data_IF_155777585906
#
_entry.id   IF_155777585906
#
_cell.length_a   1.000
_cell.length_b   1.000
_cell.length_c   1.000
_cell.angle_alpha   90.00
_cell.angle_beta   90.00
_cell.angle_gamma   90.00
#
_symmetry.space_group_name_H-M   'P 1'
#
loop_
_entity.id
_entity.type
_entity.pdbx_description
1 polymer ?
#
# COMPACT_ATOMS: atom_id res chain seq x y z
N UNK A 1 -43.93 22.67 1.63
CA UNK A 1 -44.31 21.79 1.73
C UNK A 1 -43.90 21.37 2.84
N UNK A 2 -44.06 20.93 4.30
CA UNK A 2 -44.11 20.15 5.04
C UNK A 2 -44.05 18.56 4.61
N UNK A 3 -43.46 17.74 4.27
CA UNK A 3 -43.22 16.23 4.26
C UNK A 3 -43.26 15.74 5.37
N UNK A 4 -44.17 15.55 5.38
CA UNK A 4 -44.87 14.50 6.43
C UNK A 4 -44.38 12.85 6.19
N UNK A 5 -43.54 13.08 7.43
CA UNK A 5 -42.39 11.88 7.34
C UNK A 5 -43.03 10.63 8.51
N UNK A 6 -43.02 8.95 7.28
CA UNK A 6 -43.48 8.26 8.11
C UNK A 6 -43.16 8.03 9.65
N UNK A 7 -43.63 7.43 10.49
CA UNK A 7 -43.44 7.05 11.90
C UNK A 7 -42.14 6.44 11.95
N UNK A 8 -41.84 5.95 11.28
CA UNK A 8 -40.18 5.39 11.04
C UNK A 8 -39.26 6.05 10.65
N UNK A 9 -39.20 7.18 9.89
CA UNK A 9 -38.35 8.64 9.55
C UNK A 9 -38.45 9.37 10.95
N UNK A 10 -39.58 9.49 11.45
CA UNK A 10 -39.78 10.45 12.29
C UNK A 10 -38.81 10.14 13.72
N UNK A 11 -38.90 9.03 14.20
CA UNK A 11 -38.19 8.27 14.78
C UNK A 11 -36.80 8.18 14.78
N UNK A 12 -36.39 7.95 13.79
CA UNK A 12 -35.17 8.06 13.18
C UNK A 12 -34.28 9.41 13.41
N UNK A 13 -35.25 10.44 13.16
CA UNK A 13 -34.51 11.71 12.96
C UNK A 13 -34.41 12.40 13.74
N UNK A 14 -35.15 12.22 15.06
CA UNK A 14 -35.34 12.51 16.29
C UNK A 14 -33.92 11.80 17.53
N UNK A 15 -33.52 10.65 16.85
CA UNK A 15 -32.53 9.62 17.67
C UNK A 15 -31.18 10.22 16.51
N UNK A 16 -30.89 11.43 15.94
CA UNK A 16 -29.44 11.44 14.97
C UNK A 16 -28.57 12.19 15.80
N UNK A 17 -29.37 12.56 17.51
CA UNK A 17 -27.68 13.27 18.04
C UNK A 17 -27.42 12.14 19.23
N UNK A 18 -27.94 10.99 18.77
CA UNK A 18 -26.87 9.61 19.72
C UNK A 18 -25.87 9.21 18.40
N UNK A 19 -26.44 9.37 17.43
CA UNK A 19 -25.28 8.94 16.20
C UNK A 19 -24.45 9.92 16.15
N UNK A 20 -24.49 11.79 16.00
CA UNK A 20 -23.33 12.51 16.21
C UNK A 20 -22.42 12.06 18.23
N UNK A 21 -23.40 11.92 18.67
CA UNK A 21 -22.70 11.45 19.95
C UNK A 21 -21.71 10.27 19.98
N UNK A 22 -22.07 9.25 19.49
CA UNK A 22 -21.41 7.67 18.63
C UNK A 22 -20.24 7.93 17.77
N UNK A 23 -20.51 9.12 16.55
CA UNK A 23 -19.57 9.03 16.10
C UNK A 23 -18.44 10.54 16.65
N UNK A 24 -18.85 11.98 17.40
CA UNK A 24 -17.53 12.19 17.77
C UNK A 24 -16.52 11.73 18.39
N UNK A 25 -16.64 10.11 19.31
CA UNK A 25 -15.70 9.12 19.92
C UNK A 25 -14.20 8.97 18.86
N UNK A 26 -14.51 9.15 17.41
CA UNK A 26 -13.58 8.42 16.55
C UNK A 26 -13.13 9.55 15.77
N UNK A 27 -13.27 10.99 15.88
CA UNK A 27 -12.77 12.18 15.47
C UNK A 27 -11.53 11.72 14.94
N UNK A 28 -11.03 12.22 14.15
CA UNK A 28 -9.24 12.43 14.19
C UNK A 28 -8.76 11.09 13.86
N UNK A 29 -9.25 9.92 12.97
CA UNK A 29 -8.64 8.84 13.36
C UNK A 29 -8.78 8.28 12.06
N UNK A 30 -8.43 9.57 10.69
CA UNK A 30 -7.62 9.07 9.40
C UNK A 30 -9.58 8.97 8.16
N UNK A 31 -10.79 8.94 9.04
CA UNK A 31 -11.92 8.90 8.29
C UNK A 31 -12.50 10.45 8.75
N UNK A 32 -13.34 11.17 7.67
CA UNK A 32 -13.86 11.82 7.82
C UNK A 32 -15.23 12.15 8.61
N UNK A 33 -15.30 13.04 9.31
CA UNK A 33 -16.78 12.94 10.12
C UNK A 33 -17.89 12.57 9.59
N UNK A 34 -18.30 13.16 8.09
CA UNK A 34 -19.24 12.93 7.82
C UNK A 34 -19.61 11.48 7.18
N UNK A 35 -18.33 10.85 6.75
CA UNK A 35 -17.95 9.40 6.64
C UNK A 35 -18.58 8.15 8.00
N UNK A 36 -17.84 9.02 9.02
CA UNK A 36 -18.37 8.60 9.97
C UNK A 36 -20.00 8.79 10.20
N UNK A 37 -20.19 9.80 10.42
CA UNK A 37 -21.77 9.96 10.51
C UNK A 37 -22.76 9.04 9.97
N UNK A 38 -22.34 9.24 8.46
CA UNK A 38 -23.22 8.17 7.24
C UNK A 38 -23.26 6.91 8.12
N UNK A 39 -22.23 6.59 7.98
CA UNK A 39 -21.91 4.96 8.73
C UNK A 39 -22.95 4.62 9.65
N UNK A 40 -22.72 5.86 11.07
CA UNK A 40 -23.60 5.59 12.14
C UNK A 40 -25.59 5.78 12.07
N UNK A 41 -25.78 6.43 10.95
CA UNK A 41 -26.84 6.67 10.27
C UNK A 41 -27.79 5.30 10.09
N UNK A 42 -26.54 4.49 9.24
CA UNK A 42 -26.99 3.19 8.66
C UNK A 42 -27.22 2.25 10.34
N UNK A 43 -26.70 2.35 10.75
CA UNK A 43 -26.57 1.88 12.20
C UNK A 43 -27.62 2.08 13.18
N UNK A 44 -27.84 3.58 13.20
CA UNK A 44 -29.24 3.39 13.81
C UNK A 44 -30.68 3.42 12.84
N UNK A 45 -30.69 3.01 11.83
CA UNK A 45 -31.70 2.29 11.01
C UNK A 45 -31.34 1.24 11.03
N UNK A 46 -30.68 0.06 10.99
CA UNK A 46 -30.72 -1.10 11.81
C UNK A 46 -31.23 -1.81 12.86
N UNK A 47 -31.05 -0.39 14.46
CA UNK A 47 -31.28 -0.99 14.96
C UNK A 47 -32.22 -0.63 15.44
N UNK A 48 -33.08 0.39 14.77
CA UNK A 48 -34.59 0.90 14.62
C UNK A 48 -35.34 -0.46 14.10
N UNK A 49 -35.12 -1.06 12.97
CA UNK A 49 -35.42 -2.17 12.48
C UNK A 49 -35.44 -3.46 13.15
N UNK A 50 -34.49 -3.75 14.06
CA UNK A 50 -33.80 -4.83 15.16
C UNK A 50 -34.39 -4.95 16.29
N UNK A 51 -35.08 -3.51 16.67
CA UNK A 51 -35.17 -3.55 18.04
C UNK A 51 -36.43 -4.59 18.54
N UNK A 52 -35.99 -4.58 19.76
CA UNK A 52 -37.50 -5.32 20.48
C UNK A 52 -37.95 -5.20 21.36
N UNK A 53 -39.17 -4.28 21.44
CA UNK A 53 -39.92 -3.39 22.84
C UNK A 53 -39.79 -3.97 23.61
N UNK A 54 -40.83 -5.51 23.68
CA UNK A 54 -40.79 -6.94 24.74
C UNK A 54 -39.80 -6.54 25.45
N UNK A 55 -38.94 -6.61 25.40
CA UNK A 55 -37.54 -7.07 25.80
C UNK A 55 -37.58 -5.80 27.61
N UNK A 56 -38.11 -4.75 27.46
CA UNK A 56 -37.87 -3.65 28.74
C UNK A 56 -36.81 -2.93 28.68
N UNK A 57 -36.08 -3.32 27.67
CA UNK A 57 -34.85 -2.06 27.84
C UNK A 57 -35.02 -1.14 26.69
N UNK A 58 -34.03 0.18 27.13
CA UNK A 58 -34.35 1.78 26.43
C UNK A 58 -33.63 1.43 24.95
N UNK A 59 -34.30 1.98 24.23
CA UNK A 59 -33.73 1.71 22.89
C UNK A 59 -32.18 2.35 22.44
N UNK A 60 -31.80 3.02 23.35
CA UNK A 60 -30.28 3.61 23.26
C UNK A 60 -29.57 2.61 23.84
N UNK A 61 -29.92 1.70 24.40
CA UNK A 61 -28.74 0.60 25.29
C UNK A 61 -28.92 -0.90 24.10
N UNK A 62 -29.57 -0.86 23.40
CA UNK A 62 -29.80 -1.61 22.32
C UNK A 62 -28.74 -1.10 20.58
N UNK A 63 -29.17 0.29 20.83
CA UNK A 63 -28.89 1.36 19.52
C UNK A 63 -27.58 1.51 19.73
N UNK A 64 -26.58 1.79 20.64
CA UNK A 64 -25.36 2.25 20.52
C UNK A 64 -24.43 1.36 20.27
N UNK A 65 -24.75 0.39 20.92
CA UNK A 65 -23.83 -1.04 20.27
C UNK A 65 -23.54 -1.22 18.81
N UNK A 66 -24.64 -1.41 17.97
CA UNK A 66 -25.14 -1.35 16.88
C UNK A 66 -24.26 -0.55 16.03
N UNK A 67 -24.34 0.89 16.15
CA UNK A 67 -24.38 2.30 15.56
C UNK A 67 -22.67 2.25 15.86
N UNK A 68 -21.78 1.78 16.82
CA UNK A 68 -20.85 1.59 17.16
C UNK A 68 -19.85 0.28 16.03
N UNK A 69 -20.80 -0.61 15.96
CA UNK A 69 -20.40 -1.54 14.84
C UNK A 69 -20.59 -0.91 13.94
N UNK A 70 -21.17 -0.40 12.85
CA UNK A 70 -21.15 0.45 11.78
C UNK A 70 -20.31 1.38 11.50
N UNK A 71 -19.82 1.77 12.15
CA UNK A 71 -18.78 2.74 12.61
C UNK A 71 -17.42 1.99 11.95
N UNK A 72 -17.09 1.32 13.54
CA UNK A 72 -16.41 0.09 13.28
C UNK A 72 -15.51 -0.68 11.96
N UNK A 73 -16.91 -0.71 11.51
CA UNK A 73 -16.95 -1.60 10.12
C UNK A 73 -16.05 -1.24 8.92
N UNK A 74 -16.15 0.66 9.25
CA UNK A 74 -15.54 1.51 8.29
C UNK A 74 -14.16 1.46 8.52
N UNK A 75 -13.43 1.40 9.42
CA UNK A 75 -12.32 1.38 9.83
C UNK A 75 -11.50 0.08 9.27
N UNK A 76 -12.50 -1.20 9.05
CA UNK A 76 -11.83 -2.81 8.91
C UNK A 76 -11.69 -2.06 7.49
N UNK A 77 -13.05 -1.71 6.95
CA UNK A 77 -13.18 -1.99 5.55
C UNK A 77 -11.84 -1.29 4.69
N UNK A 78 -12.05 -0.07 5.54
CA UNK A 78 -11.13 1.49 4.71
C UNK A 78 -9.91 1.10 5.06
N UNK A 79 -8.90 2.17 4.44
CA UNK A 79 -7.69 2.19 4.30
C UNK A 79 -6.98 2.66 3.00
N UNK A 80 -5.81 3.41 2.82
CA UNK A 80 -5.17 3.49 1.77
C UNK A 80 -4.34 2.16 0.79
N UNK A 81 -4.33 1.72 1.54
CA UNK A 81 -3.93 0.10 0.88
C UNK A 81 -4.76 -0.76 1.09
N UNK A 82 -5.34 -1.65 0.29
CA UNK A 82 -6.16 -2.91 0.66
C UNK A 82 -5.40 -4.28 0.60
N UNK A 83 -5.47 -4.77 2.39
CA UNK A 83 -4.79 -5.50 2.77
C UNK A 83 -5.78 -7.00 3.27
N UNK A 84 -4.83 -7.92 3.10
CA UNK A 84 -5.76 -8.93 3.71
C UNK A 84 -6.40 -8.75 4.92
N UNK A 85 -7.78 -9.35 5.50
CA UNK A 85 -8.45 -9.45 6.55
C UNK A 85 -7.77 -10.34 7.48
N UNK A 86 -7.07 -11.68 7.57
CA UNK A 86 -6.32 -12.36 8.60
C UNK A 86 -4.75 -11.07 8.89
N UNK A 87 -4.17 -10.62 8.09
CA UNK A 87 -3.18 -10.02 8.23
C UNK A 87 -3.44 -8.55 9.13
N UNK A 88 -4.46 -7.35 9.00
CA UNK A 88 -5.14 -6.37 9.51
C UNK A 88 -5.43 -6.91 11.11
N UNK A 89 -6.01 -7.80 11.35
CA UNK A 89 -6.74 -8.74 12.36
C UNK A 89 -5.35 -8.98 13.33
N UNK A 90 -4.47 -9.85 12.53
CA UNK A 90 -2.98 -9.64 13.19
C UNK A 90 -2.75 -8.30 13.89
N UNK A 91 -2.15 -7.34 12.95
CA UNK A 91 -1.40 -6.09 12.80
C UNK A 91 -2.34 -5.44 14.31
N UNK A 92 -3.85 -5.77 14.28
CA UNK A 92 -4.57 -5.08 15.45
C UNK A 92 -4.31 -5.94 16.86
N UNK A 93 -3.72 -7.01 16.51
CA UNK A 93 -3.99 -7.74 17.80
C UNK A 93 -1.97 -7.36 18.55
N UNK A 94 -1.19 -6.96 17.25
CA UNK A 94 -0.31 -7.02 17.52
C UNK A 94 -0.13 -5.53 18.42
N UNK A 95 -0.61 -4.71 17.86
CA UNK A 95 -0.62 -3.27 18.05
C UNK A 95 -1.17 -3.51 19.53
N UNK A 96 -2.13 -4.18 19.76
CA UNK A 96 -3.15 -3.94 21.59
C UNK A 96 -1.85 -5.07 22.23
N UNK A 97 -0.98 -6.01 21.91
CA UNK A 97 -0.11 -6.55 22.83
C UNK A 97 0.82 -5.61 23.04
N UNK A 98 1.36 -4.75 21.86
CA UNK A 98 3.08 -3.85 21.66
C UNK A 98 2.14 -2.55 23.30
N UNK A 99 1.24 -2.02 23.43
CA UNK A 99 0.83 -1.11 24.41
C UNK A 99 0.75 -1.92 25.65
N UNK A 100 -0.09 -2.58 25.59
CA UNK A 100 0.36 -3.59 27.20
C UNK A 100 1.38 -4.15 27.39
N UNK A 101 2.38 -4.53 26.76
CA UNK A 101 4.05 -4.65 27.20
C UNK A 101 4.38 -3.50 27.58
N UNK A 102 4.87 -2.22 26.60
CA UNK A 102 5.14 -0.48 26.96
C UNK A 102 4.29 -0.20 28.49
N UNK A 103 3.18 -0.55 28.46
CA UNK A 103 2.41 -0.26 29.97
C UNK A 103 3.24 -1.00 31.26
N UNK A 104 3.48 -2.22 30.95
CA UNK A 104 4.02 -3.41 31.95
C UNK A 104 5.71 -3.16 32.33
N UNK A 105 6.58 -2.96 31.10
CA UNK A 105 7.73 -3.15 30.92
C UNK A 105 8.56 -1.48 30.96
N UNK A 106 7.80 -0.77 30.60
CA UNK A 106 8.40 0.82 30.45
C UNK A 106 9.10 0.49 29.04
N UNK A 107 9.34 -0.25 28.58
CA UNK A 107 10.08 -0.70 26.81
C UNK A 107 9.10 -1.30 26.20
N UNK A 108 10.19 -0.52 25.02
CA UNK A 108 9.60 -0.79 23.53
C UNK A 108 10.06 -2.33 22.96
N UNK A 109 8.40 -3.42 23.01
CA UNK A 109 9.18 -4.86 22.77
C UNK A 109 9.48 -4.93 21.60
N UNK A 110 10.67 -6.16 21.36
CA UNK A 110 11.09 -6.65 20.23
C UNK A 110 9.83 -7.00 19.05
N UNK A 111 10.03 -7.35 18.04
CA UNK A 111 9.03 -8.10 17.09
C UNK A 111 9.87 -9.94 17.47
N UNK A 112 9.99 -10.22 18.20
CA UNK A 112 10.21 -11.66 18.65
C UNK A 112 9.18 -11.85 19.88
N UNK A 113 9.23 -10.74 20.79
CA UNK A 113 8.79 -10.81 22.03
C UNK A 113 6.86 -10.71 21.38
N UNK A 114 6.41 -10.02 20.38
CA UNK A 114 5.53 -9.53 20.18
C UNK A 114 5.20 -10.74 19.36
N UNK A 115 5.52 -11.41 18.88
CA UNK A 115 5.34 -12.86 18.13
C UNK A 115 4.88 -13.48 19.16
N UNK A 116 5.82 -13.96 20.29
CA UNK A 116 5.42 -14.88 20.91
C UNK A 116 3.83 -14.37 22.10
N UNK A 117 3.93 -13.34 22.41
CA UNK A 117 2.61 -12.51 23.06
C UNK A 117 1.43 -12.73 22.22
N UNK A 118 1.44 -12.94 20.69
CA UNK A 118 -0.05 -13.19 19.58
C UNK A 118 -0.02 -14.68 19.32
N UNK A 119 1.22 -15.26 19.72
CA UNK A 119 1.69 -16.67 19.06
C UNK A 119 1.13 -16.90 17.40
N UNK A 120 2.12 -16.12 16.76
CA UNK A 120 2.52 -16.02 15.48
C UNK A 120 3.76 -16.08 14.95
N UNK A 121 4.07 -16.67 13.94
CA UNK A 121 5.69 -15.80 13.52
C UNK A 121 5.97 -14.79 13.09
N UNK A 122 7.56 -14.75 13.84
CA UNK A 122 8.00 -13.31 13.80
C UNK A 122 8.16 -12.74 12.39
N UNK A 123 8.13 -13.14 11.02
CA UNK A 123 7.90 -12.92 9.54
C UNK A 123 6.05 -12.32 9.55
N UNK A 124 5.12 -13.01 10.18
CA UNK A 124 3.97 -12.30 9.85
C UNK A 124 3.68 -11.24 10.73
N UNK A 125 4.34 -11.26 12.20
CA UNK A 125 4.34 -10.05 12.74
C UNK A 125 4.80 -9.64 12.17
N UNK A 126 6.37 -8.54 11.38
CA UNK A 126 6.95 -7.56 10.60
C UNK A 126 6.38 -7.25 9.63
N UNK A 127 5.69 -8.64 8.58
CA UNK A 127 4.43 -8.23 7.91
C UNK A 127 3.48 -7.41 8.33
N UNK A 128 2.53 -7.42 9.53
CA UNK A 128 1.43 -6.96 9.82
C UNK A 128 1.94 -5.87 10.57
N UNK A 129 3.04 -5.57 10.98
CA UNK A 129 2.92 -3.90 11.49
C UNK A 129 3.62 -3.39 10.10
N UNK A 130 4.30 -3.55 8.90
CA UNK A 130 4.46 -2.61 7.72
C UNK A 130 3.06 -2.52 7.36
N UNK A 131 2.24 -2.97 6.88
CA UNK A 131 0.67 -3.20 6.62
C UNK A 131 -0.27 -2.38 7.20
N UNK A 132 0.45 -2.27 8.45
CA UNK A 132 -0.46 -1.34 9.32
C UNK A 132 0.16 0.02 10.05
N UNK A 133 1.10 0.59 9.02
CA UNK A 133 1.79 1.60 9.20
C UNK A 133 0.89 2.74 7.47
N UNK A 134 0.82 3.64 8.08
CA UNK A 134 -0.26 4.55 7.22
C UNK A 134 0.48 5.51 6.09
N UNK A 135 0.04 5.03 5.00
CA UNK A 135 0.47 5.80 3.95
C UNK A 135 1.06 7.65 4.28
N UNK A 136 2.45 7.93 3.96
CA UNK A 136 2.59 9.26 4.22
C UNK A 136 2.14 9.79 2.87
N UNK A 137 2.19 11.34 3.14
CA UNK A 137 1.51 12.24 1.73
C UNK A 137 2.70 13.04 1.06
N UNK A 138 3.36 12.43 -0.17
CA UNK A 138 4.20 13.51 -0.38
C UNK A 138 4.32 15.33 -0.56
N UNK A 139 3.16 15.32 -0.68
CA UNK A 139 2.32 16.80 -0.80
C UNK A 139 1.85 16.82 1.10
N UNK A 140 2.56 17.00 1.86
CA UNK A 140 1.94 17.55 2.98
C UNK A 140 1.35 18.90 3.10
N UNK A 141 0.33 19.05 3.65
CA UNK A 141 -0.27 20.37 3.88
C UNK A 141 0.48 21.55 4.86
N UNK A 142 0.34 22.60 3.62
CA UNK A 142 1.47 24.00 3.80
C UNK A 142 1.36 24.36 5.76
N UNK A 143 0.57 23.68 6.11
CA UNK A 143 0.18 24.44 7.71
C UNK A 143 1.01 23.65 8.83
N UNK A 144 1.91 22.81 8.49
CA UNK A 144 2.51 22.16 9.35
C UNK A 144 4.38 22.89 8.88
N UNK A 145 4.70 23.98 9.62
CA UNK A 145 5.53 25.00 9.82
C UNK A 145 7.07 24.03 8.81
N UNK A 146 7.19 23.98 7.75
CA UNK A 146 8.76 23.41 7.43
C UNK A 146 7.88 22.06 6.29
N UNK A 147 6.68 22.16 5.91
CA UNK A 147 5.88 21.10 4.29
C UNK A 147 6.87 21.42 3.14
N UNK A 148 7.86 20.60 3.45
CA UNK A 148 8.45 20.28 2.36
C UNK A 148 8.13 19.58 1.35
N UNK A 149 7.49 19.37 -0.13
CA UNK A 149 7.25 18.49 -0.66
C UNK A 149 8.70 17.36 -1.20
N UNK A 150 8.10 16.12 -0.66
CA UNK A 150 9.08 15.03 -0.99
C UNK A 150 10.02 15.34 -2.19
N UNK A 151 10.57 15.17 -2.09
CA UNK A 151 11.59 15.25 -4.19
C UNK A 151 11.65 13.96 -3.90
N UNK A 152 11.22 13.06 -5.02
CA UNK A 152 11.74 11.62 -5.20
C UNK A 152 12.91 11.95 -6.47
N UNK A 153 13.76 11.14 -6.13
CA UNK A 153 15.23 11.16 -6.45
C UNK A 153 14.80 10.11 -7.64
N UNK A 154 14.69 10.84 -9.03
CA UNK A 154 14.54 9.93 -10.43
C UNK A 154 15.88 9.26 -11.16
N UNK A 155 15.99 8.57 -11.69
CA UNK A 155 17.37 8.54 -12.61
C UNK A 155 17.59 9.40 -12.83
N UNK A 156 19.42 10.10 -12.88
CA UNK A 156 19.80 11.21 -13.16
C UNK A 156 19.92 11.04 -15.28
N UNK A 157 19.45 11.96 -16.14
CA UNK A 157 19.44 11.75 -17.53
C UNK A 157 21.01 12.27 -17.83
N UNK A 158 21.35 12.92 -16.79
CA UNK A 158 22.76 13.09 -17.79
C UNK A 158 23.86 11.63 -17.15
N UNK A 159 23.34 11.04 -16.08
CA UNK A 159 24.04 9.41 -15.94
C UNK A 159 23.52 8.73 -17.09
N UNK A 160 22.30 8.96 -17.42
CA UNK A 160 21.50 8.10 -18.74
C UNK A 160 22.48 8.68 -20.11
N UNK A 161 23.15 9.75 -20.15
CA UNK A 161 23.76 10.25 -21.49
C UNK A 161 25.22 10.16 -21.12
N UNK A 162 25.91 9.72 -20.27
CA UNK A 162 27.09 9.55 -19.97
C UNK A 162 27.25 8.17 -19.98
N UNK A 163 26.40 6.93 -19.99
CA UNK A 163 26.02 5.27 -20.16
C UNK A 163 26.40 5.16 -21.56
N UNK A 164 25.12 6.10 -22.44
CA UNK A 164 24.99 5.85 -24.05
C UNK A 164 26.36 6.46 -24.40
N UNK A 165 26.78 7.55 -24.49
CA UNK A 165 28.32 7.63 -24.88
C UNK A 165 29.20 7.00 -24.56
N UNK A 166 29.87 6.59 -23.69
CA UNK A 166 30.74 5.72 -23.05
C UNK A 166 30.55 3.95 -23.82
N UNK A 167 28.99 3.73 -23.75
CA UNK A 167 28.71 2.76 -24.94
C UNK A 167 29.02 2.97 -25.90
N UNK A 168 28.85 3.86 -26.84
CA UNK A 168 28.80 4.40 -28.45
C UNK A 168 29.67 4.20 -28.53
N UNK A 169 31.19 4.49 -27.55
CA UNK A 169 32.43 4.54 -27.93
C UNK A 169 32.83 3.53 -27.77
N UNK A 170 32.71 2.52 -26.62
CA UNK A 170 33.06 1.08 -26.68
C UNK A 170 33.14 0.41 -28.37
N UNK A 171 31.45 0.48 -28.48
CA UNK A 171 30.84 -0.53 -29.58
C UNK A 171 31.55 0.54 -30.78
N UNK A 172 31.86 1.81 -30.88
CA UNK A 172 33.08 1.83 -32.29
C UNK A 172 34.19 1.29 -31.74
N UNK A 173 34.72 0.91 -31.07
CA UNK A 173 36.39 0.18 -31.48
C UNK A 173 36.05 -1.39 -31.15
N UNK A 174 34.55 -1.82 -32.12
CA UNK A 174 34.41 -3.14 -32.17
C UNK A 174 34.52 -3.42 -33.64
N UNK A 175 35.46 -4.73 -34.12
CA UNK A 175 35.24 -4.76 -35.48
C UNK A 175 34.18 -4.79 -36.53
N UNK A 176 34.11 -4.19 -37.81
CA UNK A 176 32.40 -4.46 -38.63
C UNK A 176 31.71 -5.32 -38.55
N UNK A 177 32.22 -6.26 -38.28
CA UNK A 177 31.40 -7.65 -38.38
C UNK A 177 30.55 -7.61 -36.59
N UNK A 178 31.59 -7.51 -35.76
CA UNK A 178 31.36 -7.80 -34.36
C UNK A 178 30.11 -6.50 -34.09
N UNK A 179 30.59 -5.78 -34.45
CA UNK A 179 29.39 -4.32 -34.16
C UNK A 179 28.22 -4.74 -35.38
N UNK A 180 27.87 -5.18 -36.17
CA UNK A 180 26.85 -5.71 -37.02
C UNK A 180 26.28 -6.85 -36.11
N UNK A 181 26.96 -7.86 -35.58
CA UNK A 181 26.25 -8.55 -34.76
C UNK A 181 25.35 -8.12 -33.77
N UNK A 182 25.95 -6.83 -33.11
CA UNK A 182 25.48 -6.56 -31.78
C UNK A 182 24.33 -5.35 -32.37
N UNK A 183 24.24 -4.91 -33.26
CA UNK A 183 23.64 -4.22 -34.06
C UNK A 183 21.96 -5.11 -34.18
N UNK A 184 22.22 -6.20 -35.08
CA UNK A 184 21.17 -7.04 -35.47
C UNK A 184 20.72 -7.20 -34.13
N UNK A 185 21.43 -7.74 -33.32
CA UNK A 185 20.62 -8.65 -32.10
C UNK A 185 19.71 -7.71 -30.67
N UNK A 186 20.52 -6.79 -30.54
CA UNK A 186 20.15 -5.66 -29.64
C UNK A 186 19.05 -4.42 -30.19
N UNK A 187 19.86 -4.19 -31.30
CA UNK A 187 18.72 -2.70 -32.22
C UNK A 187 18.03 -3.24 -33.35
N UNK A 188 18.25 -4.25 -33.38
CA UNK A 188 17.15 -5.29 -34.77
C UNK A 188 15.83 -5.85 -34.06
N UNK A 189 16.52 -6.73 -32.65
CA UNK A 189 15.23 -7.33 -31.91
C UNK A 189 15.73 -8.45 -32.87
N UNK A 190 16.78 -9.45 -33.96
CA UNK A 190 16.28 -10.31 -34.06
C UNK A 190 17.05 -11.70 -33.26
N UNK A 191 16.68 -12.98 -33.05
CA UNK A 191 17.01 -13.97 -32.38
C UNK A 191 18.68 -14.70 -32.89
N UNK A 192 19.32 -15.41 -32.39
CA UNK A 192 20.54 -15.37 -32.73
C UNK A 192 20.74 -16.29 -33.93
N UNK A 193 18.82 -17.20 -34.06
CA UNK A 193 19.35 -18.05 -34.90
C UNK A 193 18.99 -17.23 -36.68
N UNK A 194 18.06 -16.05 -36.49
CA UNK A 194 18.03 -15.27 -37.72
C UNK A 194 19.36 -14.39 -38.01
N UNK A 195 20.24 -13.83 -36.40
CA UNK A 195 21.37 -13.13 -37.41
C UNK A 195 21.93 -13.98 -37.85
N UNK A 196 22.03 -15.58 -37.40
CA UNK A 196 23.05 -16.63 -38.39
C UNK A 196 22.94 -16.69 -39.40
N UNK A 197 21.02 -16.71 -40.16
CA UNK A 197 20.64 -16.74 -41.24
C UNK A 197 21.53 -15.38 -42.25
N UNK A 198 20.99 -14.15 -41.52
CA UNK A 198 21.75 -12.94 -41.91
C UNK A 198 23.44 -12.94 -42.58
N UNK A 199 24.08 -13.24 -41.18
CA UNK A 199 25.41 -13.76 -41.51
C UNK A 199 25.95 -14.53 -41.95
N UNK A 200 25.50 -15.43 -42.62
CA UNK A 200 25.56 -16.68 -42.91
C UNK A 200 26.82 -17.69 -42.18
N UNK A 201 25.93 -18.01 -40.61
CA UNK A 201 26.59 -18.66 -40.38
C UNK A 201 25.85 -19.59 -39.32
N UNK A 202 26.51 -19.79 -38.27
CA UNK A 202 25.44 -20.95 -37.36
C UNK A 202 24.88 -19.89 -36.45
N UNK A 203 24.01 -20.57 -35.93
CA UNK A 203 23.42 -19.46 -34.49
C UNK A 203 24.41 -19.97 -32.95
N UNK A 204 25.29 -21.59 -33.20
CA UNK A 204 26.35 -21.56 -31.92
C UNK A 204 27.53 -20.74 -32.52
N UNK A 205 27.96 -20.46 -33.16
CA UNK A 205 28.65 -19.62 -33.62
C UNK A 205 28.77 -17.67 -33.19
N UNK A 206 26.80 -17.79 -33.84
CA UNK A 206 26.78 -16.51 -33.14
C UNK A 206 26.90 -16.41 -31.55
N UNK A 207 26.19 -17.23 -31.19
CA UNK A 207 26.18 -17.53 -29.45
C UNK A 207 27.45 -17.32 -28.63
N UNK A 208 28.26 -17.82 -29.42
CA UNK A 208 30.08 -17.75 -29.06
C UNK A 208 30.50 -16.38 -29.18
N UNK A 209 30.53 -15.60 -30.37
CA UNK A 209 30.60 -14.61 -30.42
C UNK A 209 30.18 -13.53 -29.84
N UNK A 210 28.90 -13.08 -29.73
CA UNK A 210 28.19 -12.56 -28.70
C UNK A 210 28.24 -12.37 -27.33
N UNK A 211 28.74 -13.81 -27.24
CA UNK A 211 29.40 -13.71 -25.43
C UNK A 211 31.11 -13.22 -25.29
N UNK A 212 31.63 -13.57 -26.61
CA UNK A 212 32.97 -12.73 -26.20
C UNK A 212 32.74 -11.52 -26.43
N UNK A 213 32.22 -10.65 -26.83
CA UNK A 213 31.90 -9.20 -27.46
C UNK A 213 31.24 -8.41 -25.84
N UNK A 214 30.57 -9.44 -25.46
CA UNK A 214 30.06 -8.97 -24.41
C UNK A 214 30.25 -9.07 -23.27
N UNK A 215 31.38 -10.16 -22.86
CA UNK A 215 32.46 -9.85 -21.85
C UNK A 215 33.96 -8.88 -22.43
N UNK A 216 34.28 -8.41 -23.19
CA UNK A 216 34.83 -7.74 -23.73
C UNK A 216 34.12 -6.06 -23.73
N UNK A 217 33.08 -6.22 -24.10
CA UNK A 217 32.32 -4.60 -23.79
C UNK A 217 32.28 -4.22 -22.49
N UNK A 218 31.85 -5.28 -21.34
CA UNK A 218 32.01 -5.17 -19.65
C UNK A 218 32.99 -4.91 -19.44
N UNK A 219 34.02 -5.34 -20.01
CA UNK A 219 35.69 -5.13 -19.35
C UNK A 219 36.05 -3.87 -19.86
N UNK A 220 35.58 -3.16 -20.93
CA UNK A 220 36.01 -1.34 -21.30
C UNK A 220 35.19 -0.71 -20.49
N UNK A 221 33.55 -1.19 -20.25
CA UNK A 221 33.26 -0.28 -19.54
C UNK A 221 33.57 -0.43 -17.71
N UNK A 222 33.97 -1.11 -17.35
CA UNK A 222 34.19 -1.06 -15.78
C UNK A 222 35.49 -0.36 -16.18
N UNK A 223 36.24 -0.63 -16.65
CA UNK A 223 37.85 0.17 -16.55
C UNK A 223 38.22 1.62 -16.18
N UNK A 224 36.77 2.46 -16.49
CA UNK A 224 36.64 3.92 -15.75
C UNK A 224 35.99 3.71 -14.40
#
# INVERSE_FOLDING_TARGET
MPTTLGPREEFIENNLGLVHACAGRFRGRGVEYDDLYSAGCMGLIKAYDGFDQERGVQFSTYAVPVILGEIKKLFRDGGTVKVSRSLKELGLRVSAARERMIKQNGCEPSVSQLAQAVQAKPEQVALAIRASQPALSLTPAAEEEGGREVDIPVESPEEELADRISLQEVLATLPPQDRQLIFLRFFSGKTQSETAKVLGTTQVQISRRERKILQNLRGQLLQE
#
